data_IF_347594941340
#
_entry.id   IF_347594941340
#
_cell.length_a   1.000
_cell.length_b   1.000
_cell.length_c   1.000
_cell.angle_alpha   90.00
_cell.angle_beta   90.00
_cell.angle_gamma   90.00
#
_symmetry.space_group_name_H-M   'P 1'
#
loop_
_entity.id
_entity.type
_entity.pdbx_description
1 polymer ?
#
# COMPACT_ATOMS: atom_id res chain seq x y z
N UNK A 1 -12.68 23.61 -40.24
CA UNK A 1 -12.94 24.06 -38.70
C UNK A 1 -14.04 22.86 -39.21
N UNK A 2 -13.93 21.62 -38.55
CA UNK A 2 -15.22 21.21 -38.24
C UNK A 2 -15.52 20.84 -37.14
N UNK A 3 -15.95 21.63 -36.25
CA UNK A 3 -16.23 21.52 -35.00
C UNK A 3 -17.97 21.12 -35.09
N UNK A 4 -18.81 20.24 -34.89
CA UNK A 4 -19.83 19.86 -34.62
C UNK A 4 -19.71 19.27 -33.52
N UNK A 5 -20.29 19.75 -32.54
CA UNK A 5 -20.04 19.36 -31.19
C UNK A 5 -21.47 18.71 -31.18
N UNK A 6 -22.06 17.55 -31.84
CA UNK A 6 -22.72 16.20 -32.04
C UNK A 6 -22.63 15.38 -30.89
N UNK A 7 -21.92 15.41 -29.72
CA UNK A 7 -21.68 14.74 -28.38
C UNK A 7 -23.09 14.37 -28.01
N UNK A 8 -23.44 13.35 -27.62
CA UNK A 8 -24.71 13.14 -26.44
C UNK A 8 -24.57 13.19 -25.15
N UNK A 9 -23.51 12.99 -24.92
CA UNK A 9 -23.06 12.89 -23.66
C UNK A 9 -21.17 12.57 -23.16
N UNK A 10 -20.43 13.25 -22.26
CA UNK A 10 -18.67 12.63 -21.72
C UNK A 10 -19.02 11.71 -20.55
N UNK A 11 -18.54 10.68 -20.49
CA UNK A 11 -18.20 9.83 -19.57
C UNK A 11 -16.66 9.87 -18.73
N UNK A 12 -16.73 10.06 -17.36
CA UNK A 12 -15.60 10.31 -17.10
C UNK A 12 -15.35 8.50 -16.13
N UNK A 13 -14.41 7.96 -16.13
CA UNK A 13 -13.97 6.86 -15.84
C UNK A 13 -12.39 6.56 -14.84
N UNK A 14 -11.92 5.65 -14.19
CA UNK A 14 -10.72 5.01 -13.75
C UNK A 14 -10.14 5.08 -15.30
N UNK A 15 -8.91 5.35 -15.33
CA UNK A 15 -7.52 4.57 -16.50
C UNK A 15 -7.13 3.62 -15.69
N UNK A 16 -7.05 2.51 -16.28
CA UNK A 16 -6.29 1.51 -16.18
C UNK A 16 -4.82 1.66 -16.29
N UNK A 17 -3.69 0.87 -15.32
CA UNK A 17 -2.15 0.81 -16.43
C UNK A 17 -2.30 0.41 -17.69
N UNK A 18 -3.00 -0.51 -18.11
CA UNK A 18 -2.73 -0.91 -19.90
C UNK A 18 -3.74 0.54 -20.32
N UNK A 19 -4.43 1.26 -20.55
CA UNK A 19 -5.13 2.13 -20.86
C UNK A 19 -4.49 3.38 -20.97
N UNK A 20 -3.44 3.24 -20.27
CA UNK A 20 -2.32 4.40 -19.72
C UNK A 20 -1.14 4.47 -20.91
N UNK A 21 -0.59 3.18 -21.39
CA UNK A 21 -0.02 2.91 -22.31
C UNK A 21 -0.28 2.82 -23.25
N UNK A 22 -1.86 2.33 -23.54
CA UNK A 22 -2.52 2.66 -25.01
C UNK A 22 -2.12 4.42 -25.26
N UNK A 23 -2.47 5.00 -24.27
CA UNK A 23 -2.20 6.22 -24.36
C UNK A 23 -0.89 7.40 -24.86
N UNK A 24 0.12 6.56 -24.37
CA UNK A 24 1.79 6.74 -24.22
C UNK A 24 2.21 6.61 -25.67
N UNK A 25 3.02 7.77 -26.16
CA UNK A 25 3.98 7.56 -26.87
C UNK A 25 5.20 6.78 -26.74
N UNK A 26 5.75 6.87 -25.17
CA UNK A 26 6.67 6.21 -24.91
C UNK A 26 7.17 6.93 -23.83
N UNK A 27 7.64 5.94 -23.00
CA UNK A 27 8.63 5.69 -21.31
C UNK A 27 9.05 7.31 -21.20
N UNK A 28 9.14 7.91 -20.32
CA UNK A 28 9.92 8.85 -19.56
C UNK A 28 10.97 8.35 -18.97
N UNK A 29 12.00 7.74 -19.28
CA UNK A 29 13.05 7.20 -18.10
C UNK A 29 14.22 7.63 -17.39
N UNK A 30 14.30 9.26 -17.90
CA UNK A 30 15.62 9.83 -17.51
C UNK A 30 14.35 11.32 -16.97
N UNK A 31 15.58 11.81 -15.47
CA UNK A 31 14.83 13.30 -15.18
C UNK A 31 15.37 14.52 -15.73
N UNK A 32 15.76 14.27 -17.13
CA UNK A 32 16.95 15.37 -17.64
C UNK A 32 15.50 16.20 -18.49
N UNK A 33 15.84 17.53 -18.40
CA UNK A 33 14.73 18.62 -19.56
C UNK A 33 15.37 18.70 -20.86
N UNK A 34 16.23 19.85 -20.98
CA UNK A 34 16.25 20.66 -21.53
C UNK A 34 18.20 20.80 -21.55
N UNK A 35 19.45 20.66 -22.63
CA UNK A 35 20.50 20.76 -22.56
C UNK A 35 20.71 22.45 -22.24
N UNK A 36 21.83 22.68 -21.09
CA UNK A 36 21.53 24.25 -21.17
C UNK A 36 22.71 25.02 -21.76
N UNK A 37 23.45 24.51 -23.07
CA UNK A 37 24.41 24.53 -23.78
C UNK A 37 23.52 24.81 -25.15
N UNK A 38 23.21 23.58 -25.38
CA UNK A 38 22.52 23.79 -26.80
C UNK A 38 20.82 24.25 -26.85
N UNK A 39 20.54 24.08 -25.30
CA UNK A 39 19.16 24.09 -25.75
C UNK A 39 17.85 23.86 -25.90
N UNK A 40 18.81 22.49 -26.74
CA UNK A 40 17.93 20.79 -27.14
C UNK A 40 17.32 20.51 -26.21
N UNK A 41 16.39 19.64 -26.07
CA UNK A 41 15.70 18.54 -25.07
C UNK A 41 16.75 17.64 -24.67
N UNK A 42 16.81 16.55 -24.02
CA UNK A 42 17.86 15.49 -23.73
C UNK A 42 16.67 14.22 -24.10
N UNK A 43 17.56 13.21 -25.01
CA UNK A 43 17.05 12.04 -25.37
C UNK A 43 16.29 11.20 -23.80
N UNK A 44 15.13 10.86 -23.99
CA UNK A 44 14.34 10.23 -23.30
C UNK A 44 14.37 10.75 -21.89
N UNK A 45 14.33 11.82 -21.82
CA UNK A 45 13.67 12.97 -20.75
C UNK A 45 12.60 13.71 -20.73
N UNK A 46 12.50 14.28 -20.01
CA UNK A 46 10.77 15.12 -19.53
C UNK A 46 10.40 16.13 -21.11
N UNK A 47 10.78 16.31 -22.48
CA UNK A 47 10.86 16.98 -22.94
C UNK A 47 10.94 16.24 -24.72
N UNK A 48 11.60 15.28 -24.21
CA UNK A 48 12.23 14.20 -25.23
C UNK A 48 11.00 14.51 -26.63
N UNK A 49 11.55 14.75 -27.67
CA UNK A 49 10.59 14.87 -28.88
C UNK A 49 10.46 13.64 -29.61
N UNK A 50 11.45 12.25 -29.55
CA UNK A 50 10.83 11.16 -29.74
C UNK A 50 9.73 10.47 -29.09
N UNK A 51 9.55 10.70 -28.02
CA UNK A 51 7.79 10.93 -27.43
C UNK A 51 7.13 11.92 -27.51
N UNK A 52 7.29 12.82 -27.37
CA UNK A 52 6.22 14.27 -27.60
C UNK A 52 5.98 14.29 -28.83
N UNK A 53 7.51 14.58 -30.06
CA UNK A 53 7.01 15.11 -30.97
C UNK A 53 7.93 16.06 -31.21
N UNK A 54 8.17 17.04 -32.50
CA UNK A 54 9.53 18.04 -32.98
C UNK A 54 9.31 19.25 -32.22
N UNK A 55 10.21 19.64 -31.85
CA UNK A 55 10.37 20.89 -31.55
C UNK A 55 9.48 22.43 -32.74
N UNK A 56 10.01 21.74 -33.79
CA UNK A 56 9.70 22.94 -35.08
C UNK A 56 9.39 22.14 -35.83
N UNK A 57 8.29 22.66 -36.96
CA UNK A 57 7.18 22.01 -37.68
C UNK A 57 8.39 21.75 -39.00
N UNK A 58 7.47 20.19 -38.97
CA UNK A 58 8.17 19.42 -39.82
C UNK A 58 9.90 19.28 -39.98
N UNK A 59 10.53 19.20 -38.59
CA UNK A 59 12.05 19.36 -38.08
C UNK A 59 12.34 18.12 -37.34
N UNK A 60 12.90 17.10 -37.63
CA UNK A 60 12.88 16.15 -36.67
C UNK A 60 14.40 16.77 -36.07
N UNK A 61 14.80 16.25 -34.63
CA UNK A 61 16.15 16.41 -33.60
C UNK A 61 17.51 16.79 -34.32
N UNK A 62 17.70 16.09 -35.26
CA UNK A 62 19.20 15.59 -35.72
C UNK A 62 19.33 16.54 -36.91
N UNK A 63 18.44 17.01 -37.38
CA UNK A 63 17.90 18.12 -38.66
C UNK A 63 18.54 16.75 -39.96
N UNK A 64 18.28 15.54 -39.84
CA UNK A 64 18.20 14.73 -40.94
C UNK A 64 17.30 14.87 -41.81
N UNK A 65 15.95 14.87 -41.24
CA UNK A 65 14.83 15.64 -42.32
C UNK A 65 14.33 16.39 -41.85
N UNK A 66 13.82 17.42 -42.98
CA UNK A 66 13.20 19.27 -42.81
C UNK A 66 12.30 19.24 -44.12
N UNK A 67 11.41 19.96 -43.73
CA UNK A 67 10.26 20.49 -44.56
C UNK A 67 9.62 19.76 -44.62
N UNK A 68 8.29 20.19 -44.73
CA UNK A 68 7.14 19.56 -44.86
C UNK A 68 6.59 17.97 -45.99
N UNK A 69 7.79 18.13 -47.12
CA UNK A 69 7.60 16.99 -47.78
C UNK A 69 8.32 15.41 -47.15
N UNK A 70 8.96 15.38 -45.76
CA UNK A 70 8.99 14.33 -44.87
C UNK A 70 7.63 14.15 -43.97
N UNK A 71 6.75 14.97 -44.36
CA UNK A 71 5.48 14.54 -43.20
C UNK A 71 5.28 13.30 -43.07
N UNK A 72 5.08 12.51 -41.45
CA UNK A 72 4.85 11.63 -41.17
C UNK A 72 6.33 10.32 -41.61
N UNK A 73 6.94 10.72 -41.72
CA UNK A 73 8.72 9.60 -41.88
C UNK A 73 9.38 9.91 -40.08
N UNK A 74 9.53 9.11 -39.72
CA UNK A 74 9.97 8.78 -38.54
C UNK A 74 11.89 8.54 -38.80
N UNK A 75 12.54 9.72 -38.46
CA UNK A 75 13.75 9.66 -38.19
C UNK A 75 14.68 8.15 -38.02
N UNK A 76 15.59 7.24 -38.59
CA UNK A 76 15.93 6.32 -38.34
C UNK A 76 17.34 6.82 -36.99
N UNK A 77 17.65 8.02 -37.22
CA UNK A 77 18.97 8.02 -36.69
C UNK A 77 18.51 9.09 -35.06
N UNK A 78 17.08 9.55 -35.11
CA UNK A 78 16.80 10.26 -33.65
C UNK A 78 15.43 9.50 -33.01
N UNK A 79 14.63 9.09 -34.21
CA UNK A 79 13.21 8.55 -33.96
C UNK A 79 12.28 9.55 -33.85
N UNK A 80 12.70 10.62 -33.86
CA UNK A 80 11.79 11.34 -33.83
C UNK A 80 10.85 11.58 -35.25
N UNK A 81 9.18 11.45 -34.95
CA UNK A 81 8.72 11.64 -36.30
C UNK A 81 8.42 13.16 -36.80
N UNK A 82 8.20 13.29 -38.04
CA UNK A 82 8.14 14.58 -38.65
C UNK A 82 6.74 15.19 -38.88
N UNK A 83 6.30 15.77 -37.79
CA UNK A 83 5.39 16.28 -37.20
C UNK A 83 4.77 17.91 -37.35
N UNK A 84 3.80 18.49 -37.27
CA UNK A 84 3.43 19.84 -36.71
C UNK A 84 4.28 20.02 -35.18
N UNK A 85 4.45 20.67 -34.52
CA UNK A 85 5.32 20.98 -33.46
C UNK A 85 3.63 21.06 -32.16
N UNK A 86 2.20 21.33 -32.86
CA UNK A 86 1.33 21.37 -31.90
C UNK A 86 0.89 19.81 -31.46
N UNK A 87 1.59 18.91 -31.92
CA UNK A 87 1.26 17.50 -31.90
C UNK A 87 2.00 17.06 -30.31
N UNK A 88 3.13 18.07 -29.62
CA UNK A 88 3.36 17.66 -28.17
C UNK A 88 2.02 18.37 -27.34
N UNK A 89 1.49 19.20 -27.52
CA UNK A 89 0.23 19.52 -26.93
C UNK A 89 -0.72 18.67 -26.19
N UNK A 90 -0.84 17.13 -27.40
CA UNK A 90 -1.84 16.15 -27.57
C UNK A 90 -1.36 14.82 -26.72
N UNK A 91 0.34 14.04 -27.24
CA UNK A 91 0.84 13.12 -27.22
C UNK A 91 0.99 12.93 -25.49
N UNK A 92 0.56 12.04 -24.72
CA UNK A 92 1.23 11.66 -23.92
C UNK A 92 2.29 10.91 -23.66
N UNK A 93 2.92 11.26 -22.31
CA UNK A 93 3.79 10.13 -22.16
C UNK A 93 3.49 9.44 -20.69
N UNK A 94 4.63 8.42 -20.74
CA UNK A 94 4.35 7.21 -19.55
C UNK A 94 5.23 7.09 -18.50
N UNK A 95 5.35 6.82 -17.39
CA UNK A 95 6.62 6.39 -16.30
C UNK A 95 6.14 5.36 -16.47
N UNK A 96 7.00 3.81 -16.29
CA UNK A 96 7.00 2.84 -15.37
C UNK A 96 7.17 2.40 -14.66
N UNK A 97 6.75 2.09 -13.04
CA UNK A 97 7.01 2.39 -11.92
C UNK A 97 7.47 1.08 -11.55
N UNK A 98 8.44 1.11 -10.81
CA UNK A 98 8.83 -0.13 -10.12
C UNK A 98 8.13 -1.22 -9.17
N UNK A 99 7.33 -0.21 -8.37
CA UNK A 99 6.16 -0.87 -7.25
C UNK A 99 5.08 -0.03 -7.45
N UNK A 100 4.00 -0.57 -7.69
CA UNK A 100 2.60 0.42 -7.58
C UNK A 100 2.28 1.07 -6.71
N UNK A 101 1.64 1.83 -6.88
CA UNK A 101 1.57 3.21 -5.80
C UNK A 101 -0.16 3.70 -6.31
N UNK A 102 -0.54 4.17 -4.68
CA UNK A 102 -2.40 4.43 -4.72
C UNK A 102 -1.95 5.88 -4.97
N UNK A 103 -3.08 6.01 -5.83
CA UNK A 103 -3.16 7.30 -6.26
C UNK A 103 -3.99 8.51 -5.23
N UNK A 104 -3.76 9.63 -4.35
CA UNK A 104 -3.64 10.18 -3.31
C UNK A 104 -5.32 10.68 -3.33
N UNK A 105 -5.70 11.05 -4.44
CA UNK A 105 -7.00 11.20 -4.34
C UNK A 105 -8.60 9.70 -3.73
N UNK A 106 -7.74 8.56 -3.63
CA UNK A 106 -8.65 7.56 -3.49
C UNK A 106 -8.37 7.02 -1.82
N UNK A 107 -7.13 7.22 -1.75
CA UNK A 107 -6.74 7.60 0.25
C UNK A 107 -6.71 8.75 1.03
N UNK A 108 -6.63 10.04 0.36
CA UNK A 108 -6.75 10.99 1.35
C UNK A 108 -7.67 11.71 1.75
N UNK A 109 -8.73 11.70 0.24
CA UNK A 109 -9.97 12.40 0.54
C UNK A 109 -11.19 11.85 1.27
N UNK A 110 -11.61 13.01 2.03
CA UNK A 110 -12.80 12.06 3.04
C UNK A 110 -14.16 12.03 2.31
N UNK A 111 -14.67 10.89 2.41
CA UNK A 111 -14.04 10.00 2.98
C UNK A 111 -13.49 9.08 1.95
N UNK A 112 -12.24 8.08 3.34
CA UNK A 112 -11.37 7.51 1.33
C UNK A 112 -12.14 6.29 1.15
N UNK A 113 -11.93 6.46 -0.45
CA UNK A 113 -12.20 5.73 -0.90
C UNK A 113 -12.17 4.02 -1.29
N UNK A 114 -10.60 3.94 -0.63
CA UNK A 114 -9.96 2.37 -0.63
C UNK A 114 -10.28 2.30 1.14
N UNK A 115 -10.05 3.20 2.39
CA UNK A 115 -10.54 2.84 2.84
C UNK A 115 -12.42 2.40 3.10
N UNK A 116 -13.19 2.70 2.46
CA UNK A 116 -14.64 2.33 2.52
C UNK A 116 -14.80 0.98 2.21
N UNK A 117 -13.84 0.65 0.60
CA UNK A 117 -14.16 -0.39 0.33
C UNK A 117 -13.08 -1.77 1.09
N UNK A 118 -12.08 -1.45 1.87
CA UNK A 118 -11.18 -2.44 2.54
C UNK A 118 -11.77 -2.75 3.70
N UNK A 119 -12.82 -1.85 4.47
CA UNK A 119 -13.12 -1.63 5.77
C UNK A 119 -12.44 -1.82 6.47
N UNK A 120 -11.59 -0.53 6.32
CA UNK A 120 -10.12 0.21 7.11
C UNK A 120 -10.05 1.67 7.29
N UNK A 121 -10.05 1.79 8.64
CA UNK A 121 -10.02 3.45 8.73
C UNK A 121 -9.00 3.85 7.99
N UNK A 122 -8.98 5.51 7.84
CA UNK A 122 -8.15 5.67 6.97
C UNK A 122 -6.63 6.11 7.48
N UNK A 123 -6.70 6.13 8.91
CA UNK A 123 -5.06 5.97 9.42
C UNK A 123 -4.49 5.16 9.37
N UNK A 124 -5.14 3.71 9.76
CA UNK A 124 -4.43 2.25 9.20
C UNK A 124 -3.93 1.62 7.91
N UNK A 125 -5.13 2.43 6.78
CA UNK A 125 -4.92 2.42 5.81
C UNK A 125 -3.21 3.53 5.56
N UNK A 126 -3.27 4.50 5.77
CA UNK A 126 -1.98 5.78 5.91
C UNK A 126 -0.91 4.90 6.17
N UNK A 127 -1.31 4.66 7.52
CA UNK A 127 0.21 3.57 7.98
C UNK A 127 0.70 2.56 6.96
N UNK A 128 0.16 1.80 6.42
CA UNK A 128 0.43 0.45 5.33
C UNK A 128 1.00 1.28 4.23
N UNK A 129 0.71 2.37 3.31
CA UNK A 129 0.89 2.48 2.17
C UNK A 129 1.71 3.49 2.60
N UNK A 130 2.41 4.14 3.78
CA UNK A 130 3.80 5.00 4.12
C UNK A 130 4.80 3.57 4.74
N UNK A 131 4.84 2.75 4.57
CA UNK A 131 5.27 1.14 4.98
C UNK A 131 5.86 1.44 6.36
N UNK A 132 4.91 2.09 6.98
CA UNK A 132 4.63 1.88 8.44
C UNK A 132 4.31 0.80 9.44
N UNK A 133 3.21 -0.39 8.73
CA UNK A 133 3.09 -1.14 9.64
C UNK A 133 2.52 -2.07 7.93
N UNK A 134 2.62 -3.29 8.67
CA UNK A 134 2.58 -4.70 7.43
C UNK A 134 0.76 -5.07 7.44
N UNK A 135 0.56 -5.43 6.29
CA UNK A 135 -0.98 -5.70 6.50
C UNK A 135 -0.95 -7.36 5.71
N UNK A 136 -1.95 -8.38 6.90
CA UNK A 136 -1.87 -9.83 6.46
C UNK A 136 -2.80 -9.60 5.12
N UNK A 137 -2.52 -9.74 4.25
CA UNK A 137 -3.21 -10.40 2.55
C UNK A 137 -4.00 -11.34 2.89
N UNK A 138 -3.44 -12.54 3.39
CA UNK A 138 -3.97 -13.86 3.43
C UNK A 138 -3.21 -14.62 4.37
N UNK A 139 -4.58 -15.51 5.39
CA UNK A 139 -4.08 -16.84 6.26
C UNK A 139 -4.20 -18.32 5.86
N UNK A 140 -3.23 -19.11 6.43
CA UNK A 140 -3.83 -20.52 5.97
C UNK A 140 -4.58 -20.65 6.84
N UNK A 141 -6.03 -20.82 6.93
CA UNK A 141 -6.84 -21.50 8.22
C UNK A 141 -6.30 -23.34 8.65
N UNK A 142 -6.30 -23.91 7.37
CA UNK A 142 -5.82 -25.80 7.80
C UNK A 142 -4.69 -25.26 8.49
N UNK A 143 -3.35 -24.81 8.20
CA UNK A 143 -2.52 -24.92 8.81
C UNK A 143 -2.61 -24.23 10.26
N UNK A 144 -3.37 -23.52 10.48
CA UNK A 144 -3.48 -22.32 11.65
C UNK A 144 -4.12 -23.34 12.31
N UNK A 145 -5.64 -24.13 12.53
CA UNK A 145 -6.04 -25.02 13.26
C UNK A 145 -5.33 -26.32 13.39
N UNK A 146 -4.51 -27.09 12.71
CA UNK A 146 -3.31 -27.96 12.73
C UNK A 146 -3.50 -27.40 13.68
N UNK A 147 -2.42 -26.10 13.98
CA UNK A 147 -1.42 -25.76 15.02
C UNK A 147 -2.44 -25.33 16.10
N UNK A 148 -3.47 -25.27 16.18
CA UNK A 148 -3.85 -24.88 16.95
C UNK A 148 -4.26 -26.30 18.17
N UNK A 149 -5.15 -27.55 17.06
CA UNK A 149 -5.02 -28.40 17.62
C UNK A 149 -3.84 -29.17 18.92
N UNK A 150 -2.51 -29.15 17.70
CA UNK A 150 -1.68 -29.43 18.28
C UNK A 150 -1.33 -28.61 19.99
N UNK A 151 -1.30 -27.25 19.83
CA UNK A 151 -1.10 -26.55 21.20
C UNK A 151 -2.22 -27.25 22.25
N UNK A 152 -3.41 -27.32 21.81
CA UNK A 152 -4.49 -27.78 22.54
C UNK A 152 -4.39 -29.02 23.47
N UNK A 153 -3.90 -30.41 22.13
CA UNK A 153 -3.27 -31.51 22.93
C UNK A 153 -2.05 -31.89 24.08
N UNK A 154 -0.96 -30.71 23.49
CA UNK A 154 0.30 -30.34 24.40
C UNK A 154 -0.49 -29.86 25.50
N UNK A 155 -1.30 -29.03 25.75
CA UNK A 155 -1.57 -28.34 27.20
C UNK A 155 -2.76 -28.96 28.00
N UNK A 156 -3.44 -29.87 27.38
CA UNK A 156 -3.84 -30.81 27.88
C UNK A 156 -3.51 -32.02 28.92
N UNK A 157 -2.29 -32.56 28.01
CA UNK A 157 -0.65 -33.05 28.74
C UNK A 157 -0.45 -32.70 30.02
N UNK A 158 -0.10 -31.16 29.66
CA UNK A 158 0.37 -30.41 30.89
C UNK A 158 -0.13 -30.28 31.84
N UNK A 159 -1.36 -30.16 31.76
CA UNK A 159 -2.45 -30.00 32.66
C UNK A 159 -2.42 -31.14 33.68
N UNK A 160 -2.30 -32.17 32.90
CA UNK A 160 -2.81 -33.66 33.76
C UNK A 160 -1.87 -33.70 34.12
N UNK A 161 -0.06 -33.56 33.79
CA UNK A 161 0.97 -33.98 34.73
C UNK A 161 0.61 -32.89 35.74
N UNK A 162 0.45 -31.73 35.90
CA UNK A 162 0.47 -30.70 36.91
C UNK A 162 -0.49 -31.04 37.90
N UNK A 163 -1.96 -31.97 37.50
CA UNK A 163 -2.83 -32.22 38.11
C UNK A 163 -2.08 -33.41 39.08
N UNK A 164 -1.64 -34.43 38.36
CA UNK A 164 -1.03 -35.98 39.00
C UNK A 164 0.15 -35.45 40.23
N UNK A 165 0.68 -34.43 39.44
CA UNK A 165 1.98 -33.71 40.58
C UNK A 165 1.44 -33.45 41.80
N UNK A 166 0.24 -32.33 41.44
CA UNK A 166 -0.21 -31.49 42.81
C UNK A 166 -1.51 -32.50 43.52
N UNK A 167 -1.67 -34.05 43.09
CA UNK A 167 -2.37 -35.00 43.80
C UNK A 167 -1.28 -35.75 44.84
N UNK A 168 -0.51 -35.78 44.26
CA UNK A 168 0.85 -36.51 45.14
C UNK A 168 1.41 -35.47 46.06
N UNK A 169 1.36 -34.26 45.61
CA UNK A 169 2.02 -33.70 46.64
C UNK A 169 0.73 -33.17 47.95
N UNK A 170 -0.69 -33.04 47.82
CA UNK A 170 -2.07 -33.54 48.52
C UNK A 170 -1.33 -34.53 49.61
N UNK A 171 -1.57 -35.57 48.78
CA UNK A 171 -0.85 -37.17 49.51
C UNK A 171 -0.18 -36.99 50.57
N UNK A 172 1.29 -36.20 50.03
CA UNK A 172 2.18 -36.29 50.47
C UNK A 172 2.19 -35.39 51.98
N UNK A 173 1.01 -34.21 51.91
CA UNK A 173 0.57 -33.36 53.06
C UNK A 173 -0.09 -34.47 54.36
N UNK A 174 -1.44 -35.15 53.78
CA UNK A 174 -2.44 -36.17 54.45
C UNK A 174 -1.38 -37.04 54.95
N UNK A 175 -0.54 -37.66 54.19
CA UNK A 175 0.37 -39.25 54.95
C UNK A 175 1.45 -38.53 55.21
N UNK A 176 1.48 -37.36 56.23
CA UNK A 176 2.36 -37.44 56.97
C UNK A 176 1.91 -37.68 58.27
N UNK A 177 2.06 -38.00 59.09
CA UNK A 177 1.06 -37.77 60.64
C UNK A 177 2.30 -37.06 61.71
N UNK A 178 1.83 -36.36 61.60
CA UNK A 178 2.16 -35.40 63.17
C UNK A 178 1.71 -33.90 63.33
N UNK A 179 0.68 -33.61 64.17
CA UNK A 179 0.74 -32.38 64.71
C UNK A 179 1.45 -31.01 64.02
N UNK A 180 -0.48 -30.61 63.62
CA UNK A 180 -0.36 -29.06 64.09
C UNK A 180 -1.87 -28.92 64.05
N UNK A 181 -2.47 -29.52 64.99
CA UNK A 181 -4.08 -28.64 65.31
C UNK A 181 -3.62 -27.53 66.44
N UNK A 182 -2.52 -27.63 66.94
CA UNK A 182 -2.20 -26.29 67.61
C UNK A 182 -1.86 -25.00 67.04
N UNK A 183 -2.71 -24.35 66.13
CA UNK A 183 -2.27 -23.12 65.38
C UNK A 183 -3.46 -22.37 64.52
N UNK A 184 -4.52 -22.58 65.04
CA UNK A 184 -6.08 -22.27 64.46
C UNK A 184 -6.58 -21.02 65.78
N UNK A 185 -6.03 -21.30 67.20
CA UNK A 185 -6.37 -20.08 67.92
C UNK A 185 -5.34 -19.15 67.93
N UNK A 186 -5.29 -18.49 66.83
CA UNK A 186 -4.29 -17.10 67.26
C UNK A 186 -4.00 -16.25 65.75
N UNK A 187 -4.87 -16.24 64.97
CA UNK A 187 -5.25 -14.91 64.08
C UNK A 187 -6.42 -14.19 63.78
N UNK A 188 -6.65 -13.43 64.73
CA UNK A 188 -7.62 -12.04 64.85
C UNK A 188 -7.59 -11.61 63.25
N UNK A 189 -9.29 -11.35 63.23
CA UNK A 189 -9.75 -10.84 62.26
C UNK A 189 -8.69 -9.57 61.77
N UNK A 190 -8.20 -8.96 61.06
CA UNK A 190 -7.79 -7.81 60.83
C UNK A 190 -9.17 -7.54 60.57
N UNK A 191 -9.24 -6.17 60.92
CA UNK A 191 -10.33 -5.11 60.77
C UNK A 191 -10.87 -4.96 59.48
N UNK A 192 -12.59 -4.87 59.78
CA UNK A 192 -12.99 -3.70 58.27
C UNK A 192 -11.97 -2.36 58.33
N UNK A 193 -11.80 -2.11 57.69
CA UNK A 193 -11.08 -0.96 56.80
C UNK A 193 -12.03 -0.65 55.66
N UNK A 194 -12.68 -0.08 55.96
CA UNK A 194 -14.16 1.00 54.99
C UNK A 194 -12.68 1.76 54.48
N UNK A 195 -11.98 2.00 53.32
CA UNK A 195 -11.73 2.94 52.61
C UNK A 195 -12.08 2.79 50.91
N UNK A 196 -13.10 3.61 51.06
CA UNK A 196 -13.47 4.61 50.23
C UNK A 196 -12.43 5.03 49.08
N UNK A 197 -12.49 4.75 47.92
CA UNK A 197 -12.16 5.09 46.67
C UNK A 197 -13.10 5.11 45.25
N UNK A 198 -13.66 6.10 45.36
CA UNK A 198 -14.57 6.81 44.18
C UNK A 198 -14.60 6.41 42.71
N UNK A 199 -15.32 6.49 42.47
CA UNK A 199 -15.85 5.91 41.23
C UNK A 199 -15.33 7.06 40.36
N UNK A 200 -14.62 6.17 39.03
CA UNK A 200 -14.50 7.18 37.75
C UNK A 200 -15.18 6.48 36.77
N UNK A 201 -16.42 6.67 36.47
CA UNK A 201 -16.83 7.36 35.07
C UNK A 201 -16.34 6.86 33.62
N UNK A 202 -16.40 5.96 32.96
CA UNK A 202 -16.73 5.88 31.49
C UNK A 202 -16.74 7.42 30.95
N UNK A 203 -15.61 7.30 30.10
CA UNK A 203 -16.31 8.69 28.88
C UNK A 203 -16.69 8.34 27.93
N UNK A 204 -18.29 8.23 27.28
CA UNK A 204 -18.25 8.20 25.91
C UNK A 204 -16.77 8.28 25.16
#
# INVERSE_FOLDING_TARGET
>A
MLELNDFSSIRLSLASPEQIKSWSYGEVTKPETINYRTLKPERDGLFCERIFGPIKDFECYCGKYKKIRYKGVICDKCGVEVAYSSVRRERMGHIQLAAPVAHVWFVKVTPSRLGLLLDLSPRKLEQVIYFAKFLITRVDEDARSRTINKLKDDLQFELMQRHESAKERIAKIESSPDGDESRVEGRGTPDSDESRVEGRGTPD
#
